data_IF_329254699394
#
_entry.id   IF_329254699394
#
_cell.length_a   1.000
_cell.length_b   1.000
_cell.length_c   1.000
_cell.angle_alpha   90.00
_cell.angle_beta   90.00
_cell.angle_gamma   90.00
#
_symmetry.space_group_name_H-M   'P 1'
#
loop_
_entity.id
_entity.type
_entity.pdbx_description
1 polymer ?
#
# COMPACT_ATOMS: atom_id res chain seq x y z
N UNK A 1 -12.57 -13.54 19.61
CA UNK A 1 -12.97 -12.76 20.54
C UNK A 1 -11.93 -11.91 20.86
N UNK A 2 -12.47 -10.42 21.36
CA UNK A 2 -11.11 -9.27 21.44
C UNK A 2 -11.68 -8.19 22.57
N UNK A 3 -10.46 -8.09 23.92
CA UNK A 3 -11.27 -7.73 24.53
C UNK A 3 -11.16 -6.29 24.43
N UNK A 4 -10.30 -5.30 23.77
CA UNK A 4 -10.45 -4.09 22.87
C UNK A 4 -11.98 -3.81 22.42
N UNK A 5 -12.55 -5.01 21.83
CA UNK A 5 -13.69 -4.84 21.10
C UNK A 5 -14.67 -4.78 22.36
N UNK A 6 -14.78 -5.43 23.43
CA UNK A 6 -15.70 -5.90 24.26
C UNK A 6 -15.51 -4.56 25.20
N UNK A 7 -14.40 -4.02 25.29
CA UNK A 7 -14.42 -2.56 26.35
C UNK A 7 -15.05 -1.78 25.30
N UNK A 8 -15.93 -1.45 24.29
CA UNK A 8 -16.61 -0.70 23.34
C UNK A 8 -17.65 -0.69 23.29
N UNK A 9 -18.60 -2.30 24.20
CA UNK A 9 -19.56 -3.04 23.45
C UNK A 9 -20.85 -2.32 24.34
N UNK A 10 -20.53 -1.32 25.53
CA UNK A 10 -21.65 -0.77 26.61
C UNK A 10 -20.78 0.48 26.73
N UNK A 11 -22.01 1.75 26.84
CA UNK A 11 -21.87 2.92 27.10
C UNK A 11 -20.54 3.93 26.05
N UNK A 12 -20.66 3.52 24.62
CA UNK A 12 -19.51 4.12 23.80
C UNK A 12 -20.32 5.07 22.91
N UNK A 13 -19.82 6.51 23.27
CA UNK A 13 -19.99 7.95 22.75
C UNK A 13 -20.42 7.85 21.21
N UNK A 14 -19.66 6.77 20.79
CA UNK A 14 -19.43 6.54 19.40
C UNK A 14 -21.12 6.16 18.31
N UNK A 15 -21.72 6.79 17.49
CA UNK A 15 -22.66 5.97 16.92
C UNK A 15 -21.76 5.66 15.33
N UNK A 16 -21.59 6.04 15.34
CA UNK A 16 -20.48 5.56 13.55
C UNK A 16 -18.63 5.82 13.72
N UNK A 17 -18.07 4.96 13.15
CA UNK A 17 -16.56 4.90 12.74
C UNK A 17 -16.81 5.90 11.61
N UNK A 18 -15.84 6.59 11.76
CA UNK A 18 -14.70 7.26 10.55
C UNK A 18 -14.59 6.39 9.08
N UNK A 19 -14.81 6.91 7.74
CA UNK A 19 -14.86 6.31 6.93
C UNK A 19 -13.40 5.51 6.57
N UNK A 20 -12.29 5.84 6.94
CA UNK A 20 -10.94 5.42 6.75
C UNK A 20 -10.72 3.96 7.62
N UNK A 21 -12.08 3.76 8.70
CA UNK A 21 -11.90 2.48 9.01
C UNK A 21 -12.99 1.78 8.52
N UNK A 22 -14.37 2.66 8.68
CA UNK A 22 -15.47 1.66 8.26
C UNK A 22 -15.80 1.25 7.04
N UNK A 23 -15.29 1.86 5.92
CA UNK A 23 -15.26 1.81 4.17
C UNK A 23 -14.00 0.51 4.07
N UNK A 24 -13.00 0.87 5.46
CA UNK A 24 -12.09 -0.32 4.95
C UNK A 24 -12.04 -1.51 3.65
N UNK A 25 -13.54 -2.37 3.75
CA UNK A 25 -13.51 -3.93 3.00
C UNK A 25 -13.54 -3.14 1.88
N UNK A 26 -14.59 -2.14 1.38
CA UNK A 26 -14.69 -1.59 0.27
C UNK A 26 -13.62 -0.92 -0.94
N UNK A 27 -13.03 -0.22 0.29
CA UNK A 27 -11.59 0.36 -0.25
C UNK A 27 -10.64 -0.85 -0.52
N UNK A 28 -10.20 -1.99 -0.22
CA UNK A 28 -9.56 -3.31 0.19
C UNK A 28 -10.22 -4.04 -1.13
N UNK A 29 -11.74 -4.14 -1.18
CA UNK A 29 -11.98 -4.83 -2.12
C UNK A 29 -11.37 -4.12 -3.23
N UNK A 30 -11.47 -3.17 -3.74
CA UNK A 30 -11.08 -2.51 -5.18
C UNK A 30 -9.70 -2.78 -5.61
N UNK A 31 -9.02 -2.80 -4.30
CA UNK A 31 -7.54 -2.90 -4.89
C UNK A 31 -7.28 -4.37 -5.14
N UNK A 32 -7.73 -5.44 -4.51
CA UNK A 32 -7.96 -6.67 -4.92
C UNK A 32 -8.32 -6.89 -6.11
N UNK A 33 -9.35 -6.42 -6.87
CA UNK A 33 -10.07 -6.47 -8.09
C UNK A 33 -9.27 -5.96 -9.06
N UNK A 34 -8.56 -4.54 -8.72
CA UNK A 34 -6.97 -4.09 -9.69
C UNK A 34 -6.07 -4.98 -9.68
N UNK A 35 -5.45 -5.59 -9.00
CA UNK A 35 -4.83 -6.79 -8.34
C UNK A 35 -5.18 -8.14 -9.51
N UNK A 36 -5.98 -8.43 -9.38
CA UNK A 36 -6.62 -9.75 -10.39
C UNK A 36 -6.57 -9.12 -11.62
N UNK A 37 -7.12 -8.06 -11.53
CA UNK A 37 -7.45 -7.38 -13.30
C UNK A 37 -5.57 -6.98 -14.33
N UNK A 38 -4.98 -6.78 -13.13
CA UNK A 38 -3.44 -6.40 -13.57
C UNK A 38 -2.45 -8.15 -13.40
N UNK A 39 -2.74 -9.29 -12.90
CA UNK A 39 -2.27 -10.13 -12.84
C UNK A 39 -3.20 -11.40 -13.96
N UNK A 40 -3.93 -11.20 -14.34
CA UNK A 40 -4.56 -11.46 -15.76
C UNK A 40 -4.35 -10.88 -17.07
N UNK A 41 -3.76 -10.29 -17.14
CA UNK A 41 -3.45 -9.69 -18.22
C UNK A 41 -2.07 -9.50 -18.16
N UNK A 42 -1.66 -9.33 -17.30
CA UNK A 42 0.18 -9.83 -17.32
C UNK A 42 0.04 -11.53 -17.43
N UNK A 43 -0.14 -12.10 -17.38
CA UNK A 43 -0.42 -13.90 -17.30
C UNK A 43 -1.08 -13.93 -18.62
N UNK A 44 -1.91 -13.14 -19.38
CA UNK A 44 -1.92 -13.37 -20.85
C UNK A 44 -0.60 -12.93 -21.35
N UNK A 45 -0.14 -11.95 -21.25
CA UNK A 45 1.10 -11.42 -22.45
C UNK A 45 1.93 -12.40 -21.71
N UNK A 46 2.59 -12.68 -21.25
CA UNK A 46 3.18 -13.55 -20.91
C UNK A 46 3.37 -14.59 -21.26
N UNK A 47 1.99 -15.14 -21.49
CA UNK A 47 2.09 -16.45 -22.48
C UNK A 47 1.71 -16.25 -23.87
N UNK A 48 1.78 -15.13 -24.38
CA UNK A 48 1.27 -14.30 -26.06
C UNK A 48 2.80 -14.69 -26.67
N UNK A 49 2.79 -14.96 -27.84
CA UNK A 49 3.71 -14.60 -28.94
C UNK A 49 3.79 -13.20 -29.31
N UNK A 50 4.53 -12.50 -28.57
CA UNK A 50 4.45 -10.81 -29.15
C UNK A 50 5.52 -10.39 -30.18
N UNK A 51 6.54 -11.45 -30.96
CA UNK A 51 7.22 -10.86 -31.87
C UNK A 51 6.32 -10.56 -33.25
N UNK A 52 6.99 -9.82 -34.24
CA UNK A 52 6.67 -9.98 -35.39
C UNK A 52 8.18 -10.16 -36.16
N UNK A 53 7.95 -10.74 -37.67
CA UNK A 53 6.86 -11.13 -37.85
C UNK A 53 6.05 -12.36 -37.12
N UNK A 54 4.97 -12.85 -37.08
CA UNK A 54 4.88 -14.18 -36.67
C UNK A 54 5.13 -15.49 -38.24
N UNK A 55 5.54 -16.51 -37.51
CA UNK A 55 6.18 -17.81 -38.28
C UNK A 55 4.99 -18.79 -38.20
N UNK A 56 4.24 -19.18 -39.35
CA UNK A 56 3.08 -20.06 -38.76
C UNK A 56 3.20 -21.97 -39.21
N UNK A 57 3.20 -22.68 -38.71
CA UNK A 57 3.21 -24.67 -38.98
C UNK A 57 2.91 -24.56 -40.27
N UNK A 58 2.30 -23.80 -41.42
CA UNK A 58 1.55 -24.17 -42.68
C UNK A 58 3.28 -23.38 -43.71
N UNK A 59 3.87 -22.83 -43.18
CA UNK A 59 4.93 -21.85 -43.83
C UNK A 59 4.44 -21.02 -43.99
N UNK A 60 3.02 -20.20 -43.64
CA UNK A 60 3.00 -18.71 -43.65
C UNK A 60 3.70 -17.88 -42.65
N UNK A 61 4.24 -16.69 -43.14
CA UNK A 61 4.44 -15.57 -42.68
C UNK A 61 4.23 -14.34 -42.36
N UNK A 62 3.46 -13.71 -41.10
CA UNK A 62 2.36 -12.85 -40.97
C UNK A 62 3.08 -11.79 -40.54
N UNK A 63 2.89 -10.39 -40.89
CA UNK A 63 3.15 -9.32 -40.17
C UNK A 63 2.08 -8.77 -39.15
N UNK A 64 2.24 -8.33 -38.38
CA UNK A 64 1.04 -8.13 -37.12
C UNK A 64 1.82 -6.74 -36.12
N UNK A 65 0.60 -6.52 -35.05
CA UNK A 65 0.94 -5.57 -34.27
C UNK A 65 1.11 -6.27 -32.79
N UNK A 66 1.39 -7.40 -32.65
CA UNK A 66 1.31 -8.32 -31.02
C UNK A 66 2.58 -8.04 -30.35
N UNK A 67 3.41 -7.01 -30.51
CA UNK A 67 4.18 -6.22 -29.90
C UNK A 67 3.91 -4.98 -29.17
N UNK A 68 2.37 -4.41 -29.54
CA UNK A 68 1.99 -3.57 -28.73
C UNK A 68 1.59 -4.03 -27.73
N UNK A 69 2.34 -3.32 -26.12
CA UNK A 69 1.81 -3.06 -24.93
C UNK A 69 1.02 -2.88 -24.69
N UNK A 70 -0.34 -2.30 -25.01
CA UNK A 70 -1.19 -1.33 -24.59
C UNK A 70 -1.75 -2.34 -23.57
N UNK A 71 -2.11 -3.31 -23.68
CA UNK A 71 -2.89 -3.91 -22.11
C UNK A 71 -2.23 -3.80 -20.87
N UNK A 72 -1.03 -4.37 -21.32
CA UNK A 72 -0.20 -4.22 -19.91
C UNK A 72 0.23 -2.39 -19.19
N UNK A 73 0.10 -1.84 -20.41
CA UNK A 73 0.29 -0.37 -20.05
C UNK A 73 -1.21 -0.25 -19.40
N UNK A 74 -2.31 -0.55 -20.00
CA UNK A 74 -3.22 0.24 -18.92
C UNK A 74 -3.55 -0.80 -17.51
N UNK A 75 -3.05 -2.38 -17.36
CA UNK A 75 -2.99 -2.48 -16.18
C UNK A 75 -2.59 -2.28 -15.51
N UNK A 76 -1.10 -1.62 -15.72
CA UNK A 76 -0.19 -0.48 -14.97
C UNK A 76 -0.75 0.60 -14.61
N UNK A 77 -1.24 1.26 -15.10
CA UNK A 77 -1.71 2.65 -14.69
C UNK A 77 -3.00 2.29 -14.08
N UNK A 78 -4.16 1.60 -14.14
CA UNK A 78 -5.22 0.50 -13.13
C UNK A 78 -4.64 0.22 -11.94
N UNK A 79 -3.21 -0.64 -12.07
CA UNK A 79 -2.39 -0.71 -10.57
C UNK A 79 -1.90 0.58 -9.85
N UNK A 80 -1.33 1.66 -10.46
CA UNK A 80 -0.58 2.70 -9.93
C UNK A 80 -1.53 4.12 -9.60
N UNK A 81 -3.03 3.60 -10.28
CA UNK A 81 -3.71 4.47 -9.40
C UNK A 81 -4.28 3.99 -8.41
N UNK A 82 -4.47 2.66 -8.11
CA UNK A 82 -5.28 1.89 -7.09
C UNK A 82 -4.49 2.02 -6.19
N UNK A 83 -3.11 1.74 -6.09
CA UNK A 83 -2.18 1.36 -4.78
C UNK A 83 -2.09 3.31 -4.29
N UNK A 84 -2.14 4.08 -5.47
CA UNK A 84 -2.42 5.78 -4.78
C UNK A 84 -3.73 5.29 -3.92
N UNK A 85 -4.65 4.85 -4.07
CA UNK A 85 -6.03 4.93 -3.31
C UNK A 85 -6.18 4.36 -2.20
N UNK A 86 -4.81 2.91 -2.02
CA UNK A 86 -4.70 2.49 -1.02
C UNK A 86 -3.81 3.34 0.37
N UNK A 87 -2.68 3.95 -0.42
CA UNK A 87 -2.04 4.82 0.02
C UNK A 87 -2.72 5.70 1.26
N UNK A 88 -3.88 6.59 0.38
CA UNK A 88 -4.47 7.56 1.31
C UNK A 88 -5.24 6.75 2.26
N UNK A 89 -6.30 6.06 2.09
CA UNK A 89 -6.54 5.70 3.26
C UNK A 89 -5.79 4.90 4.22
N UNK A 90 -4.65 4.48 3.83
CA UNK A 90 -3.74 4.06 5.32
C UNK A 90 -3.12 5.47 6.10
N UNK A 91 -2.79 6.10 5.35
CA UNK A 91 -2.47 7.46 5.88
C UNK A 91 -3.68 8.07 6.33
N UNK A 92 -4.73 8.13 6.16
CA UNK A 92 -6.00 8.70 7.42
C UNK A 92 -6.06 7.93 8.32
N UNK A 93 -5.72 6.67 8.26
CA UNK A 93 -5.48 5.76 9.39
C UNK A 93 -4.33 6.09 10.26
N UNK A 94 -3.13 6.14 9.76
CA UNK A 94 -1.98 6.55 10.38
C UNK A 94 -2.36 8.41 11.34
N UNK A 95 -3.09 8.79 10.58
CA UNK A 95 -3.83 10.20 10.98
C UNK A 95 -4.64 9.71 12.30
N UNK A 96 -5.33 9.28 12.20
CA UNK A 96 -5.93 8.86 13.73
C UNK A 96 -5.46 8.48 14.55
N UNK A 97 -4.88 7.97 14.55
CA UNK A 97 -3.59 6.99 15.59
C UNK A 97 -3.32 7.98 16.14
N UNK A 98 -2.28 8.84 15.65
CA UNK A 98 -1.72 10.04 16.27
C UNK A 98 -1.94 10.80 16.77
N UNK A 99 -3.47 11.83 16.46
CA UNK A 99 -4.25 12.55 16.72
C UNK A 99 -4.88 12.50 17.58
N UNK A 100 -4.88 12.80 18.97
CA UNK A 100 -5.47 12.46 20.46
C UNK A 100 -6.96 13.01 20.45
N UNK A 101 -7.52 13.79 19.28
CA UNK A 101 -9.02 14.46 18.88
C UNK A 101 -9.66 13.17 18.20
N UNK A 102 -9.08 12.66 17.52
CA UNK A 102 -9.67 11.19 16.71
C UNK A 102 -9.21 9.90 17.05
N UNK A 103 -8.33 9.88 17.94
CA UNK A 103 -7.78 8.62 18.29
C UNK A 103 -8.41 7.61 19.58
N UNK A 104 -9.56 8.37 20.30
CA UNK A 104 -10.64 8.15 21.36
C UNK A 104 -9.57 7.29 22.10
N UNK A 105 -8.76 8.19 22.65
CA UNK A 105 -8.49 8.05 24.25
C UNK A 105 -6.57 7.83 23.95
N UNK A 106 -5.72 7.51 22.71
CA UNK A 106 -4.74 7.41 22.34
C UNK A 106 -3.93 8.93 23.25
N UNK A 107 -2.43 8.90 23.77
CA UNK A 107 -1.58 9.90 23.54
C UNK A 107 -1.84 10.45 22.62
N UNK A 108 -1.44 12.13 22.30
CA UNK A 108 -0.87 12.69 21.65
C UNK A 108 0.33 11.57 20.68
N UNK A 109 0.23 11.65 18.85
CA UNK A 109 1.66 11.22 18.72
C UNK A 109 1.80 10.01 19.21
N UNK A 110 1.09 9.19 19.88
CA UNK A 110 1.63 7.67 20.04
C UNK A 110 2.95 7.43 21.00
N UNK A 111 3.30 8.71 22.04
CA UNK A 111 4.39 8.59 23.05
C UNK A 111 3.71 8.82 24.52
N UNK A 112 4.76 8.58 25.61
CA UNK A 112 4.38 8.64 26.88
C UNK A 112 4.77 10.01 27.38
N UNK A 113 5.02 10.61 26.83
CA UNK A 113 5.83 12.15 27.55
C UNK A 113 5.23 13.27 26.17
N UNK A 114 3.91 13.71 25.88
CA UNK A 114 3.73 14.47 25.00
C UNK A 114 4.20 15.85 25.20
N UNK A 115 4.38 16.11 24.25
CA UNK A 115 5.46 17.91 24.84
C UNK A 115 6.70 18.06 24.99
N UNK A 116 7.45 16.62 25.23
CA UNK A 116 8.44 16.19 25.43
C UNK A 116 9.49 15.17 24.34
N UNK A 117 9.02 14.18 23.86
CA UNK A 117 8.89 13.87 22.40
C UNK A 117 8.06 13.71 21.83
N UNK A 118 8.48 13.66 20.61
CA UNK A 118 7.91 14.02 19.46
C UNK A 118 7.00 12.31 18.76
N UNK A 119 7.55 11.64 19.45
CA UNK A 119 6.62 9.99 19.36
C UNK A 119 6.85 9.83 17.50
N UNK A 120 4.97 9.12 16.79
CA UNK A 120 5.38 8.86 15.45
C UNK A 120 4.86 10.75 15.27
N UNK A 121 5.21 11.84 15.69
CA UNK A 121 4.82 12.65 14.81
C UNK A 121 5.15 12.65 12.88
N UNK A 122 6.24 12.73 13.09
CA UNK A 122 6.98 12.43 11.76
C UNK A 122 7.10 11.11 11.02
N UNK A 123 6.40 10.26 11.48
CA UNK A 123 6.13 9.13 10.79
C UNK A 123 4.63 9.41 10.20
N UNK A 124 3.62 10.06 10.47
CA UNK A 124 2.74 10.43 9.99
C UNK A 124 3.31 11.48 9.02
N UNK A 125 3.60 12.43 9.39
CA UNK A 125 4.24 13.77 7.78
C UNK A 125 5.58 12.61 6.94
N UNK A 126 5.75 11.66 7.19
CA UNK A 126 6.18 11.05 6.01
C UNK A 126 5.43 10.27 5.32
N UNK A 127 4.59 9.58 5.87
CA UNK A 127 3.43 8.84 5.16
C UNK A 127 2.35 9.87 4.22
N UNK A 128 2.44 10.82 4.84
CA UNK A 128 1.60 12.74 4.12
C UNK A 128 2.30 12.43 2.75
N UNK A 129 3.80 13.05 2.81
CA UNK A 129 4.92 13.24 1.71
C UNK A 129 4.89 11.88 0.63
N UNK A 130 4.71 10.80 1.44
CA UNK A 130 4.54 9.79 -0.05
C UNK A 130 3.16 9.63 -0.72
N UNK A 131 1.79 9.79 0.23
CA UNK A 131 1.23 10.16 -0.55
C UNK A 131 0.73 11.25 -1.82
N UNK A 132 1.74 11.94 -1.04
CA UNK A 132 1.22 13.47 -2.52
C UNK A 132 2.73 13.19 -3.10
N UNK A 133 3.38 12.48 -3.40
CA UNK A 133 4.14 11.99 -3.79
C UNK A 133 3.73 10.55 -5.18
N UNK A 134 3.24 9.65 -4.66
CA UNK A 134 2.11 8.87 -5.54
C UNK A 134 0.76 9.68 -5.80
N UNK A 135 0.26 10.41 -5.69
CA UNK A 135 -0.33 11.24 -6.49
C UNK A 135 -0.12 12.01 -7.52
N UNK A 136 1.43 12.47 -7.14
CA UNK A 136 1.95 13.63 -8.63
C UNK A 136 2.04 12.97 -9.60
N UNK A 137 2.29 11.46 -9.45
CA UNK A 137 3.24 10.24 -10.36
C UNK A 137 1.85 9.69 -11.29
N UNK A 138 0.53 9.30 -10.53
CA UNK A 138 -0.03 8.42 -10.57
C UNK A 138 -0.90 8.89 -12.17
N UNK A 139 -0.50 9.65 -12.86
CA UNK A 139 -1.38 10.03 -14.01
C UNK A 139 -0.67 9.02 -15.33
N UNK A 140 -2.28 8.29 -15.68
CA UNK A 140 -1.99 7.52 -16.44
C UNK A 140 -0.93 7.97 -17.77
N UNK A 141 0.10 6.70 -18.12
CA UNK A 141 1.26 6.67 -19.38
C UNK A 141 0.87 6.32 -20.24
N UNK A 142 -0.34 5.39 -20.37
CA UNK A 142 -0.76 4.50 -21.51
C UNK A 142 -1.62 5.18 -22.31
N UNK A 143 -1.84 6.77 -22.06
CA UNK A 143 -2.30 7.66 -23.22
C UNK A 143 -1.76 9.03 -23.76
N UNK A 144 -0.20 8.64 -23.21
CA UNK A 144 0.73 9.47 -23.15
C UNK A 144 1.51 9.12 -24.87
N UNK A 145 1.39 8.99 -25.52
CA UNK A 145 1.61 8.39 -27.16
C UNK A 145 2.00 9.64 -27.90
N UNK A 146 3.56 9.50 -28.15
CA UNK A 146 3.63 10.22 -29.12
C UNK A 146 4.75 9.81 -30.61
N UNK A 147 4.24 10.02 -31.79
CA UNK A 147 5.13 8.96 -33.09
C UNK A 147 6.25 9.15 -33.01
N UNK A 148 7.25 8.27 -33.18
CA UNK A 148 8.26 8.05 -33.38
C UNK A 148 8.97 7.37 -34.97
N UNK A 149 9.58 7.13 -35.70
CA UNK A 149 10.06 6.46 -37.03
C UNK A 149 9.50 6.93 -37.91
N UNK A 150 9.66 8.74 -37.88
CA UNK A 150 9.08 9.76 -39.23
C UNK A 150 7.68 9.20 -39.26
N UNK A 151 7.05 9.08 -38.09
CA UNK A 151 5.52 8.37 -37.91
C UNK A 151 5.02 7.17 -38.05
N UNK A 152 5.87 5.75 -38.45
CA UNK A 152 5.78 4.70 -38.43
C UNK A 152 5.30 3.98 -37.83
N UNK A 153 6.24 4.60 -36.54
CA UNK A 153 5.35 4.18 -34.74
C UNK A 153 5.17 5.49 -34.43
N UNK A 154 3.56 5.61 -34.81
CA UNK A 154 2.93 6.74 -34.92
C UNK A 154 1.68 6.85 -33.79
N UNK A 155 1.86 5.53 -33.51
CA UNK A 155 1.10 5.18 -31.66
C UNK A 155 1.23 4.13 -30.67
N UNK A 156 2.13 4.79 -30.34
CA UNK A 156 2.87 3.89 -28.88
C UNK A 156 2.32 3.74 -27.37
N UNK A 157 2.52 2.74 -26.59
CA UNK A 157 1.77 2.31 -25.04
C UNK A 157 2.26 2.80 -23.96
N UNK A 158 3.13 3.20 -24.35
CA UNK A 158 4.44 3.83 -22.96
C UNK A 158 4.31 2.92 -22.00
N UNK A 159 4.75 1.78 -22.33
CA UNK A 159 4.26 0.29 -21.15
C UNK A 159 5.37 0.61 -20.25
N UNK A 160 6.62 0.85 -20.48
CA UNK A 160 7.84 1.17 -19.55
C UNK A 160 7.54 2.25 -18.44
N UNK A 161 6.98 3.42 -18.95
CA UNK A 161 6.39 4.54 -18.22
C UNK A 161 5.89 4.29 -17.17
N UNK A 162 4.63 3.36 -17.27
CA UNK A 162 3.59 3.02 -16.83
C UNK A 162 4.09 1.97 -15.53
N UNK A 163 5.21 1.37 -16.03
CA UNK A 163 5.93 -0.01 -14.92
C UNK A 163 6.30 0.99 -14.01
N UNK A 164 7.49 1.81 -14.32
CA UNK A 164 8.17 2.37 -13.73
C UNK A 164 7.96 3.29 -12.39
N UNK A 165 6.45 4.15 -12.92
CA UNK A 165 6.00 4.74 -12.14
C UNK A 165 4.53 3.62 -10.76
N UNK A 166 4.28 2.84 -11.74
CA UNK A 166 3.51 1.68 -10.83
C UNK A 166 4.60 1.11 -9.55
N UNK A 167 5.94 1.18 -10.13
CA UNK A 167 7.26 0.28 -9.39
C UNK A 167 6.93 1.15 -7.84
N UNK A 168 7.58 2.61 -8.50
CA UNK A 168 7.67 3.59 -7.35
C UNK A 168 6.89 3.81 -6.37
N UNK A 169 4.86 3.58 -6.80
CA UNK A 169 3.83 3.73 -6.33
C UNK A 169 4.11 2.95 -4.79
N UNK A 170 4.11 1.72 -5.86
CA UNK A 170 4.34 0.71 -4.71
C UNK A 170 5.07 0.36 -3.74
N UNK A 171 6.56 1.17 -3.87
CA UNK A 171 7.06 1.09 -2.89
C UNK A 171 7.13 2.20 -2.06
N UNK A 172 6.39 3.28 -1.98
CA UNK A 172 5.50 3.95 -1.75
C UNK A 172 4.39 3.37 -0.61
N UNK A 173 3.78 2.78 -1.26
CA UNK A 173 2.84 1.99 -0.51
C UNK A 173 3.19 0.87 0.68
N UNK A 174 4.22 0.51 0.45
CA UNK A 174 4.60 -0.67 1.35
C UNK A 174 5.34 0.26 2.47
N UNK A 175 5.72 1.40 2.05
CA UNK A 175 6.08 2.64 3.52
C UNK A 175 5.35 3.04 4.33
N UNK A 176 4.05 3.66 3.64
CA UNK A 176 2.36 4.10 4.22
C UNK A 176 1.81 3.08 4.89
N UNK A 177 1.54 1.68 4.36
CA UNK A 177 1.00 0.88 5.09
C UNK A 177 2.42 0.35 6.76
N UNK A 178 3.60 0.44 5.98
CA UNK A 178 4.25 -0.15 7.01
C UNK A 178 4.51 1.39 7.74
N UNK A 179 3.95 2.54 8.18
CA UNK A 179 3.62 3.41 9.02
C UNK A 179 2.49 3.51 9.62
N UNK A 180 1.37 2.63 9.21
CA UNK A 180 0.14 2.08 9.62
C UNK A 180 0.39 0.99 10.33
N UNK A 181 1.01 0.12 10.31
CA UNK A 181 1.22 -0.94 11.27
C UNK A 181 2.13 -0.68 12.44
N UNK A 182 2.97 -0.25 12.42
CA UNK A 182 3.98 0.40 13.43
C UNK A 182 3.03 1.84 14.57
N UNK A 183 1.91 2.09 13.77
CA UNK A 183 1.53 3.18 14.70
C UNK A 183 -0.13 2.25 15.20
N UNK A 184 -0.24 1.61 14.42
CA UNK A 184 -1.30 0.31 14.92
C UNK A 184 -0.94 -0.44 16.32
N UNK A 185 0.48 -0.63 15.83
CA UNK A 185 1.52 -1.83 16.92
C UNK A 185 1.58 -0.84 18.32
N UNK A 186 2.11 0.40 18.03
CA UNK A 186 2.18 1.61 19.34
C UNK A 186 0.73 1.53 20.20
N UNK A 187 0.25 1.62 19.00
CA UNK A 187 -1.51 1.79 19.95
C UNK A 187 -1.94 0.77 20.75
N UNK A 188 -1.61 -0.40 20.70
CA UNK A 188 -1.71 -1.66 21.33
C UNK A 188 -1.12 -1.40 22.85
N UNK A 189 -0.27 -0.86 22.64
CA UNK A 189 0.82 -0.97 23.61
C UNK A 189 0.14 -0.23 24.75
N UNK A 190 -0.26 1.20 24.37
CA UNK A 190 -1.01 1.86 25.02
C UNK A 190 -2.75 1.29 25.73
N UNK A 191 -2.78 0.15 24.89
CA UNK A 191 -4.28 -0.88 25.43
C UNK A 191 -4.31 -1.65 26.41
N UNK A 192 -2.67 -1.84 26.44
CA UNK A 192 -2.69 -3.06 27.13
C UNK A 192 -3.30 -2.78 29.16
N UNK A 193 -3.66 -3.58 29.81
CA UNK A 193 -3.95 -5.07 29.71
C UNK A 193 -5.02 -5.53 28.58
N UNK A 194 -5.54 -5.33 27.95
CA UNK A 194 -6.43 -5.48 27.04
C UNK A 194 -5.93 -5.88 25.38
N UNK A 195 -6.40 -7.39 25.14
CA UNK A 195 -6.26 -7.95 24.15
C UNK A 195 -6.99 -7.62 22.80
N UNK A 196 -6.16 -7.65 21.71
CA UNK A 196 -6.66 -7.60 20.74
C UNK A 196 -6.96 -9.02 20.13
N UNK A 197 -7.77 -9.22 19.03
CA UNK A 197 -8.06 -10.34 18.43
C UNK A 197 -7.47 -10.77 17.91
N UNK A 198 -7.64 -12.21 17.78
CA UNK A 198 -6.42 -13.22 17.14
C UNK A 198 -5.35 -13.15 16.37
N UNK A 199 -6.36 -12.84 14.98
CA UNK A 199 -5.79 -12.06 13.60
C UNK A 199 -4.89 -11.20 14.06
N UNK A 200 -4.70 -9.85 14.58
CA UNK A 200 -4.38 -8.75 15.67
C UNK A 200 -3.01 -9.16 16.60
N UNK A 201 -3.29 -9.88 16.79
CA UNK A 201 -2.68 -10.27 18.25
C UNK A 201 -1.33 -11.17 17.70
N UNK A 202 -1.74 -12.29 16.65
CA UNK A 202 -0.43 -12.81 15.82
C UNK A 202 0.12 -11.98 14.75
N UNK A 203 -0.33 -10.86 13.89
CA UNK A 203 0.49 -9.95 13.59
C UNK A 203 0.72 -8.88 14.40
N UNK A 204 0.72 -8.53 15.31
CA UNK A 204 1.62 -7.95 16.54
C UNK A 204 2.72 -8.51 16.75
N UNK A 205 2.76 -9.78 17.44
CA UNK A 205 3.39 -10.92 17.59
C UNK A 205 4.66 -11.22 16.54
N UNK A 206 4.08 -11.08 15.24
CA UNK A 206 5.30 -10.99 13.83
C UNK A 206 6.10 -9.65 13.87
N UNK A 207 5.81 -8.93 14.04
CA UNK A 207 5.99 -7.28 14.11
C UNK A 207 6.89 -6.92 14.72
N UNK A 208 6.71 -7.68 16.17
CA UNK A 208 7.64 -7.24 17.56
C UNK A 208 8.70 -8.19 17.07
N UNK A 209 8.42 -9.88 16.14
CA UNK A 209 9.72 -10.71 16.58
C UNK A 209 10.36 -10.96 15.12
N UNK A 210 10.61 -9.47 14.06
CA UNK A 210 11.28 -9.60 12.77
C UNK A 210 12.47 -9.06 13.56
N UNK A 211 13.07 -9.58 12.88
CA UNK A 211 14.85 -9.66 13.12
C UNK A 211 15.60 -8.62 12.25
N UNK A 212 15.83 -7.80 12.95
CA UNK A 212 16.26 -7.10 14.47
C UNK A 212 14.42 -6.85 14.49
N UNK A 213 14.42 -6.78 15.78
CA UNK A 213 13.06 -6.54 16.20
C UNK A 213 12.53 -5.38 16.29
N UNK A 214 11.39 -4.87 15.77
CA UNK A 214 10.92 -3.59 16.11
C UNK A 214 9.83 -3.53 17.45
N UNK A 215 10.63 -2.54 18.43
CA UNK A 215 10.42 -2.28 19.56
C UNK A 215 9.37 -1.52 20.02
N UNK A 216 8.65 -1.28 20.95
CA UNK A 216 7.67 -0.29 21.64
C UNK A 216 8.67 0.76 21.53
N UNK A 217 7.83 2.06 21.34
CA UNK A 217 8.57 3.55 21.26
C UNK A 217 8.70 3.98 22.83
N UNK A 218 9.57 4.03 23.86
CA UNK A 218 9.18 4.14 24.90
C UNK A 218 10.07 6.21 25.15
N UNK A 219 11.51 6.51 24.13
CA UNK A 219 11.44 7.58 23.80
C UNK A 219 11.90 7.87 22.12
N UNK A 220 11.79 9.12 22.26
CA UNK A 220 12.09 9.34 20.93
C UNK A 220 13.84 8.62 20.02
N UNK A 221 13.29 8.19 19.01
CA UNK A 221 14.36 7.46 18.11
C UNK A 221 13.76 7.36 16.45
N UNK A 222 14.88 7.79 15.36
CA UNK A 222 14.82 7.49 14.16
C UNK A 222 13.67 6.70 14.21
N UNK A 223 12.90 7.01 12.99
CA UNK A 223 11.43 6.03 13.03
C UNK A 223 11.96 5.25 12.03
N UNK A 224 13.00 6.01 10.63
CA UNK A 224 13.19 5.13 9.43
C UNK A 224 13.63 3.97 9.26
N UNK A 225 14.58 3.72 10.49
CA UNK A 225 15.27 2.29 10.32
C UNK A 225 14.00 0.90 10.75
N UNK A 226 12.63 1.57 11.51
CA UNK A 226 11.40 0.30 11.49
C UNK A 226 10.84 0.02 10.56
N UNK A 227 10.43 1.36 9.74
CA UNK A 227 9.59 2.34 8.72
C UNK A 227 10.37 0.96 7.47
N UNK A 228 11.67 0.99 7.49
CA UNK A 228 12.17 0.24 6.03
C UNK A 228 12.33 -1.10 6.17
N UNK A 229 12.29 -1.62 7.81
CA UNK A 229 12.40 -2.91 8.04
C UNK A 229 10.70 -3.32 7.32
N UNK A 230 9.75 -2.83 8.32
CA UNK A 230 8.67 -3.01 8.10
C UNK A 230 8.16 -3.26 6.57
N UNK A 231 8.36 -1.85 6.14
CA UNK A 231 8.44 -1.76 3.88
C UNK A 231 8.43 -2.99 3.44
N UNK A 232 10.22 -3.28 3.87
CA UNK A 232 10.84 -4.86 3.42
C UNK A 232 10.04 -6.28 3.65
N UNK A 233 9.59 -6.47 5.35
CA UNK A 233 8.68 -7.73 5.82
C UNK A 233 7.36 -7.62 5.35
N UNK A 234 7.30 -6.51 4.39
CA UNK A 234 5.18 -6.66 3.86
C UNK A 234 5.76 -7.03 2.21
N UNK A 235 7.23 -6.46 1.61
CA UNK A 235 7.70 -6.84 0.06
C UNK A 235 8.13 -8.21 0.30
N UNK A 236 8.51 -8.78 1.54
CA UNK A 236 8.92 -10.09 1.50
C UNK A 236 8.07 -11.02 1.97
N UNK A 237 6.49 -11.06 2.36
CA UNK A 237 5.40 -11.64 2.31
C UNK A 237 5.82 -12.13 4.11
N UNK A 238 6.69 -11.39 4.68
CA UNK A 238 6.84 -12.20 6.21
C UNK A 238 5.90 -11.85 7.34
N UNK A 239 4.82 -10.84 7.06
CA UNK A 239 3.81 -10.66 7.69
C UNK A 239 2.93 -11.13 7.68
N UNK A 240 2.51 -12.00 6.44
CA UNK A 240 1.30 -12.57 5.24
C UNK A 240 0.69 -13.27 6.60
N UNK A 241 -0.82 -13.55 6.86
CA UNK A 241 -1.37 -14.35 7.64
C UNK A 241 -1.24 -15.57 7.42
N UNK A 242 -0.61 -16.29 6.08
CA UNK A 242 -0.22 -17.75 5.53
C UNK A 242 1.15 -17.96 5.91
N UNK A 243 1.88 -17.26 6.33
CA UNK A 243 2.90 -17.87 6.33
C UNK A 243 3.27 -18.37 7.71
#
# INVERSE_FOLDING_TARGET
DSEIRESHREDDPRVQDAYSVRCAPQVLGAVADAIRFAEETVAVELNASTDNPLVFPNGDVISGGNFHGQPVAQALDVLAMTLTTLQAIAERRVERLVNPDLSQGLPAFLTSDPGLCSGFMMVQITAASLVAESRAIAMPASIGSIPTDANQEDFVPMGMAAAYKAQRILANAQRVVAAELLCGAQGLEFLRPLRPGRGVARLHQRLRGLSPPVLPLEHDRPPGPDLERLARALAEGELDPGA
#
